data_IF_076823829869
#
_entry.id   IF_076823829869
#
_cell.length_a   1.000
_cell.length_b   1.000
_cell.length_c   1.000
_cell.angle_alpha   90.00
_cell.angle_beta   90.00
_cell.angle_gamma   90.00
#
_symmetry.space_group_name_H-M   'P 1'
#
loop_
_entity.id
_entity.type
_entity.pdbx_description
1 polymer ?
#
# COMPACT_ATOMS: atom_id res chain seq x y z
N UNK A 1 -7.00 3.54 -15.77
CA UNK A 1 -7.10 2.90 -14.54
C UNK A 1 -6.01 1.87 -14.33
N UNK A 2 -5.18 2.08 -13.50
CA UNK A 2 -4.41 0.92 -13.24
C UNK A 2 -5.16 -0.09 -11.95
N UNK A 3 -5.90 -0.85 -12.40
CA UNK A 3 -6.65 -1.61 -11.74
C UNK A 3 -5.82 -2.53 -10.89
N UNK A 4 -6.20 -2.24 -9.62
CA UNK A 4 -5.52 -3.40 -8.43
C UNK A 4 -6.62 -4.79 -8.61
N UNK A 5 -5.76 -5.76 -8.75
CA UNK A 5 -6.36 -6.96 -9.08
C UNK A 5 -7.07 -7.18 -7.40
N UNK A 6 -8.34 -8.25 -7.26
CA UNK A 6 -8.85 -8.71 -5.84
C UNK A 6 -7.32 -9.20 -5.00
N UNK A 7 -8.00 -8.65 -3.24
CA UNK A 7 -7.29 -9.06 -2.67
C UNK A 7 -6.85 -10.06 -2.57
N UNK A 8 -5.42 -11.25 -2.71
CA UNK A 8 -4.40 -12.29 -2.19
C UNK A 8 -5.11 -12.62 -1.31
N UNK A 9 -5.01 -12.16 -0.24
CA UNK A 9 -5.84 -12.72 0.85
C UNK A 9 -7.06 -12.99 1.60
N UNK A 10 -7.69 -11.73 0.96
CA UNK A 10 -9.10 -12.34 1.30
C UNK A 10 -9.88 -12.20 0.22
N UNK A 11 -9.80 -12.25 -0.88
CA UNK A 11 -10.35 -12.11 -2.10
C UNK A 11 -11.22 -10.56 -2.35
N UNK A 12 -11.19 -9.71 -1.57
CA UNK A 12 -12.05 -8.57 -1.32
C UNK A 12 -11.31 -7.49 -2.42
N UNK A 13 -12.22 -6.44 -2.61
CA UNK A 13 -12.42 -5.28 -3.42
C UNK A 13 -11.24 -4.79 -3.33
N UNK A 14 -10.16 -4.54 -4.07
CA UNK A 14 -8.58 -3.45 -3.50
C UNK A 14 -8.88 -2.09 -4.67
N UNK A 15 -9.07 -0.72 -3.65
CA UNK A 15 -9.28 0.57 -4.58
C UNK A 15 -8.05 1.36 -4.16
N UNK A 16 -7.30 1.90 -4.80
CA UNK A 16 -6.69 2.87 -5.05
C UNK A 16 -6.46 4.41 -3.86
N UNK A 17 -5.82 4.15 -3.25
CA UNK A 17 -5.65 4.93 -1.91
C UNK A 17 -4.69 5.63 -1.72
N UNK A 18 -4.46 7.28 -1.52
CA UNK A 18 -3.36 7.51 -0.86
C UNK A 18 -3.26 7.29 0.62
N UNK A 19 -2.38 6.72 1.32
CA UNK A 19 -2.30 6.56 2.50
C UNK A 19 -0.80 7.56 3.35
N UNK A 20 -0.85 7.34 4.88
CA UNK A 20 0.30 7.38 5.63
C UNK A 20 0.80 6.20 5.29
N UNK A 21 1.96 6.03 5.01
CA UNK A 21 2.69 4.33 5.82
C UNK A 21 3.50 4.75 6.34
N UNK A 22 3.51 3.88 7.78
CA UNK A 22 4.51 3.68 9.03
C UNK A 22 5.27 2.48 8.82
N UNK A 23 6.50 2.85 8.47
CA UNK A 23 7.19 1.90 8.02
C UNK A 23 8.65 2.04 8.92
N UNK A 24 8.68 0.52 9.83
CA UNK A 24 10.09 0.40 10.73
C UNK A 24 10.72 -0.10 9.96
N UNK A 25 11.97 0.25 10.00
CA UNK A 25 13.24 -0.13 9.66
C UNK A 25 14.43 -0.19 10.70
N UNK A 26 14.64 -1.36 11.29
CA UNK A 26 15.70 -1.37 12.15
C UNK A 26 15.09 -0.49 13.83
N UNK A 27 15.89 0.09 14.30
CA UNK A 27 15.55 1.41 14.96
C UNK A 27 14.86 2.90 14.57
N UNK A 28 14.79 2.63 13.54
CA UNK A 28 13.91 4.16 12.35
C UNK A 28 12.77 4.00 12.65
N UNK A 29 11.60 4.90 12.56
CA UNK A 29 10.28 4.89 12.17
C UNK A 29 10.61 5.93 10.68
N UNK A 30 10.12 5.24 9.79
CA UNK A 30 9.80 6.12 8.51
C UNK A 30 8.25 6.25 8.85
N UNK A 31 7.92 7.38 8.50
CA UNK A 31 6.59 7.94 8.10
C UNK A 31 6.29 8.31 6.66
N UNK A 32 6.00 7.85 5.69
CA UNK A 32 5.36 8.11 4.08
C UNK A 32 4.41 8.60 4.29
N UNK A 33 4.07 9.67 3.93
CA UNK A 33 3.03 10.22 3.89
C UNK A 33 2.17 10.25 2.41
N UNK A 34 1.19 10.32 2.12
CA UNK A 34 0.49 10.93 0.82
C UNK A 34 1.14 9.62 -0.23
N UNK A 35 0.92 8.16 0.41
CA UNK A 35 1.58 7.04 -0.63
C UNK A 35 0.91 6.32 -1.51
N UNK A 36 0.56 6.79 -2.71
CA UNK A 36 -0.20 5.67 -3.79
C UNK A 36 0.11 4.38 -3.25
N UNK A 37 -1.38 3.62 -3.26
CA UNK A 37 -1.26 2.22 -2.70
C UNK A 37 -2.44 1.44 -2.75
N UNK A 38 -3.02 0.58 -3.37
CA UNK A 38 -3.92 -0.27 -3.05
C UNK A 38 -4.29 -0.80 -1.96
N UNK A 39 -5.51 -0.49 -1.63
CA UNK A 39 -5.99 -1.08 -0.31
C UNK A 39 -7.13 -1.79 -0.45
N UNK A 40 -7.43 -3.09 0.09
CA UNK A 40 -8.24 -3.81 0.55
C UNK A 40 -9.62 -3.38 0.92
N UNK A 41 -10.77 -3.10 0.78
CA UNK A 41 -11.41 -2.48 1.76
C UNK A 41 -12.15 -3.28 2.61
N UNK A 42 -12.16 -4.49 2.56
CA UNK A 42 -12.46 -5.88 3.82
C UNK A 42 -11.63 -5.50 4.49
N UNK A 43 -10.15 -6.52 4.50
CA UNK A 43 -9.03 -6.74 5.55
C UNK A 43 -7.96 -5.49 5.40
N UNK A 44 -8.09 -4.78 4.60
CA UNK A 44 -6.66 -3.28 4.86
C UNK A 44 -5.75 -3.94 3.99
N UNK A 45 -5.31 -4.93 4.08
CA UNK A 45 -4.04 -5.60 2.62
C UNK A 45 -3.90 -3.92 1.70
N UNK A 46 -2.53 -3.78 1.71
CA UNK A 46 -1.88 -2.85 1.23
C UNK A 46 -0.92 -3.21 0.14
N UNK A 47 -0.88 -2.73 -1.02
CA UNK A 47 -0.44 -3.35 -2.33
C UNK A 47 0.43 -2.12 -2.89
N UNK A 48 1.53 -1.77 -2.81
CA UNK A 48 2.43 -1.13 -3.59
C UNK A 48 2.76 -1.14 -5.29
N UNK A 49 2.81 -0.49 -5.74
CA UNK A 49 3.25 -0.95 -7.20
C UNK A 49 5.22 -1.02 -6.76
N UNK A 50 5.66 -1.44 -8.12
CA UNK A 50 7.26 -1.55 -8.64
C UNK A 50 8.19 0.20 -8.19
N UNK A 51 7.10 1.11 -8.58
CA UNK A 51 7.69 2.45 -8.87
C UNK A 51 7.24 3.24 -7.60
N UNK A 52 6.19 2.55 -6.50
CA UNK A 52 6.14 3.20 -5.63
C UNK A 52 7.20 2.61 -4.65
N UNK A 53 7.66 1.47 -4.44
CA UNK A 53 8.37 0.48 -3.69
C UNK A 53 9.69 0.91 -4.27
N UNK A 54 10.32 1.58 -5.19
CA UNK A 54 11.66 2.13 -5.77
C UNK A 54 11.41 3.71 -4.84
N UNK A 55 10.35 4.29 -4.44
CA UNK A 55 10.43 5.42 -3.84
C UNK A 55 10.90 5.56 -2.57
N UNK A 56 10.28 4.30 -1.73
CA UNK A 56 10.46 4.20 -0.40
C UNK A 56 11.91 3.56 0.19
N UNK A 57 13.14 3.14 -1.26
CA UNK A 57 14.07 2.56 -1.15
C UNK A 57 14.77 4.37 -0.66
#
# INVERSE_FOLDING_TARGET
MTTYADCTFCGGEVEERHINYDYRRRDHLLILRNVPAGVCKQCGEKYFTPDVLRRMD
#
